data_IF_512713651722
#
_entry.id   IF_512713651722
#
_cell.length_a   1.000
_cell.length_b   1.000
_cell.length_c   1.000
_cell.angle_alpha   90.00
_cell.angle_beta   90.00
_cell.angle_gamma   90.00
#
_symmetry.space_group_name_H-M   'P 1'
#
loop_
_entity.id
_entity.type
_entity.pdbx_description
1 polymer ?
#
# COMPACT_ATOMS: atom_id res chain seq x y z
N UNK A 1 12.97 3.32 27.52
CA UNK A 1 12.04 4.00 27.26
C UNK A 1 11.70 3.37 25.75
N UNK A 2 10.51 3.10 25.23
CA UNK A 2 10.50 2.76 23.40
C UNK A 2 10.78 3.89 22.86
N UNK A 3 11.75 4.65 22.25
CA UNK A 3 11.50 5.91 21.65
C UNK A 3 10.53 6.33 20.44
N UNK A 4 9.85 7.28 20.55
CA UNK A 4 8.19 7.65 19.96
C UNK A 4 9.29 7.43 18.45
N UNK A 5 8.82 6.10 17.84
CA UNK A 5 9.10 6.67 16.23
C UNK A 5 8.61 8.01 15.71
N UNK A 6 8.87 8.58 15.56
CA UNK A 6 9.36 10.56 15.32
C UNK A 6 7.35 10.54 14.15
N UNK A 7 7.41 11.53 14.51
CA UNK A 7 5.83 11.91 13.62
C UNK A 7 6.12 11.79 12.28
N UNK A 8 7.56 12.39 11.75
CA UNK A 8 7.93 11.54 10.90
C UNK A 8 7.33 10.51 10.09
N UNK A 9 7.49 9.58 10.28
CA UNK A 9 7.32 7.97 10.35
C UNK A 9 5.72 7.74 10.00
N UNK A 10 5.28 8.64 10.46
CA UNK A 10 3.53 8.42 10.56
C UNK A 10 3.13 8.90 9.20
N UNK A 11 3.95 10.24 8.67
CA UNK A 11 3.42 11.34 8.08
C UNK A 11 3.97 10.56 6.59
N UNK A 12 4.91 9.68 6.44
CA UNK A 12 5.80 9.09 5.61
C UNK A 12 4.56 8.08 5.21
N UNK A 13 4.31 6.96 6.20
CA UNK A 13 3.37 6.24 6.04
C UNK A 13 2.31 6.26 5.54
N UNK A 14 1.28 7.86 5.75
CA UNK A 14 0.42 8.08 5.43
C UNK A 14 0.38 8.82 4.02
N UNK A 15 1.28 9.17 3.36
CA UNK A 15 1.72 9.65 2.21
C UNK A 15 1.77 8.51 1.25
N UNK A 16 2.56 7.44 1.22
CA UNK A 16 2.67 6.47 0.54
C UNK A 16 1.18 5.61 0.75
N UNK A 17 0.13 5.37 1.45
CA UNK A 17 -0.76 5.29 1.29
C UNK A 17 -1.27 5.37 0.65
N UNK A 18 -1.56 7.11 0.46
CA UNK A 18 -2.29 8.05 0.11
C UNK A 18 -1.99 7.60 -1.67
N UNK A 19 -0.61 7.15 -2.17
CA UNK A 19 -0.12 7.42 -3.37
C UNK A 19 -0.67 5.97 -3.87
N UNK A 20 -0.37 5.15 -3.11
CA UNK A 20 -0.57 3.28 -3.49
C UNK A 20 -2.41 3.19 -3.87
N UNK A 21 -3.30 4.15 -3.16
CA UNK A 21 -4.10 4.13 -3.34
C UNK A 21 -5.29 4.73 -4.64
N UNK A 22 -4.42 5.82 -4.78
CA UNK A 22 -4.11 7.23 -5.83
C UNK A 22 -3.83 6.39 -7.46
N UNK A 23 -2.58 5.57 -7.40
CA UNK A 23 -2.39 4.41 -8.11
C UNK A 23 -3.72 3.58 -8.76
N UNK A 24 -3.89 3.23 -7.75
CA UNK A 24 -4.98 1.72 -7.97
C UNK A 24 -6.27 2.51 -8.52
N UNK A 25 -6.63 2.99 -8.13
CA UNK A 25 -8.03 3.97 -8.59
C UNK A 25 -7.44 3.83 -9.79
N UNK A 26 -6.49 5.38 -10.16
CA UNK A 26 -6.21 5.70 -11.81
C UNK A 26 -6.35 4.40 -12.26
N UNK A 27 -5.74 3.38 -12.47
CA UNK A 27 -5.99 2.09 -13.42
C UNK A 27 -7.09 1.49 -13.08
N UNK A 28 -8.16 1.99 -12.46
CA UNK A 28 -9.41 1.23 -12.36
C UNK A 28 -9.73 -0.54 -11.91
N UNK A 29 -8.53 -0.84 -10.88
CA UNK A 29 -8.33 -1.76 -9.92
C UNK A 29 -8.84 -1.36 -8.99
N UNK A 30 -10.20 -2.97 -8.57
CA UNK A 30 -10.67 -3.20 -7.25
C UNK A 30 -8.91 -3.78 -6.00
N UNK A 31 -9.56 -3.50 -4.92
CA UNK A 31 -8.62 -3.59 -4.04
C UNK A 31 -8.24 -5.70 -4.23
N UNK A 32 -9.56 -6.22 -4.46
CA UNK A 32 -9.32 -7.67 -4.99
C UNK A 32 -8.87 -8.22 -5.47
N UNK A 33 -8.68 -7.55 -6.54
CA UNK A 33 -7.40 -7.45 -8.16
C UNK A 33 -5.63 -7.32 -7.58
N UNK A 34 -5.92 -6.37 -6.74
CA UNK A 34 -4.23 -6.11 -6.32
C UNK A 34 -4.01 -7.38 -5.24
N UNK A 35 -5.04 -7.80 -4.35
CA UNK A 35 -4.87 -8.88 -3.73
C UNK A 35 -4.43 -10.28 -4.24
N UNK A 36 -5.11 -10.76 -4.92
CA UNK A 36 -4.74 -11.39 -6.09
C UNK A 36 -3.52 -11.51 -6.78
N UNK A 37 -2.71 -10.85 -7.05
CA UNK A 37 -1.65 -10.45 -8.34
C UNK A 37 -0.45 -10.35 -7.31
N UNK A 38 -0.50 -10.00 -5.71
CA UNK A 38 0.44 -9.44 -5.07
C UNK A 38 0.49 -10.75 -4.07
N UNK A 39 -0.60 -11.87 -4.11
CA UNK A 39 -0.70 -12.92 -3.04
C UNK A 39 -0.87 -12.06 -1.77
N UNK A 40 -1.71 -11.43 -1.35
CA UNK A 40 -2.23 -10.68 -0.33
C UNK A 40 -3.73 -11.11 -0.14
N UNK A 41 -3.98 -10.73 1.41
CA UNK A 41 -5.81 -10.21 1.79
C UNK A 41 -6.45 -9.16 1.21
N UNK A 42 -7.39 -9.40 0.91
CA UNK A 42 -8.18 -8.00 0.47
C UNK A 42 -7.91 -7.33 1.73
N UNK A 43 -7.57 -7.52 2.53
CA UNK A 43 -8.09 -6.58 4.51
C UNK A 43 -6.64 -5.96 4.67
N UNK A 44 -5.45 -6.90 3.84
CA UNK A 44 -4.23 -6.23 4.12
C UNK A 44 -3.90 -5.17 3.09
N UNK A 45 -4.93 -5.57 1.81
CA UNK A 45 -4.65 -3.76 0.83
C UNK A 45 -5.26 -2.45 1.27
N UNK A 46 -6.56 -3.07 2.32
CA UNK A 46 -7.01 -1.99 2.65
C UNK A 46 -6.77 -1.43 4.02
N UNK A 47 -5.31 -1.82 4.74
CA UNK A 47 -4.88 -1.58 5.83
C UNK A 47 -4.16 -0.82 5.46
N UNK A 48 -3.57 -1.28 3.79
CA UNK A 48 -2.07 -0.89 2.97
C UNK A 48 -2.61 0.70 3.07
N UNK A 49 -3.49 0.82 2.23
CA UNK A 49 -4.21 2.33 1.57
C UNK A 49 -4.70 2.78 2.50
N UNK A 50 -5.13 2.64 3.48
CA UNK A 50 -5.33 3.47 5.10
C UNK A 50 -4.34 3.67 5.97
N UNK A 51 -3.00 3.45 5.50
CA UNK A 51 -1.70 3.92 6.30
C UNK A 51 -2.31 4.04 7.46
N UNK A 52 -3.02 3.22 8.48
CA UNK A 52 -3.65 3.06 9.87
C UNK A 52 -2.50 2.13 10.25
N UNK A 53 -1.80 1.29 10.00
CA UNK A 53 -1.01 0.42 10.29
C UNK A 53 0.21 0.22 10.02
N UNK A 54 1.51 -0.28 10.14
CA UNK A 54 2.81 -0.44 9.52
C UNK A 54 2.65 -1.31 8.72
N UNK A 55 2.52 -1.61 7.41
CA UNK A 55 3.17 -2.76 6.47
C UNK A 55 4.23 -2.64 6.48
N UNK A 56 4.96 -4.22 6.60
CA UNK A 56 5.82 -4.42 6.38
C UNK A 56 6.43 -3.78 4.83
N UNK A 57 8.14 -3.61 4.61
CA UNK A 57 8.42 -3.20 3.24
C UNK A 57 8.14 -3.77 2.13
N UNK A 58 8.10 -5.35 2.54
CA UNK A 58 7.97 -6.56 1.60
C UNK A 58 6.43 -6.41 1.22
N UNK A 59 5.24 -5.70 1.85
CA UNK A 59 4.28 -6.04 1.52
C UNK A 59 4.07 -4.71 0.20
N UNK A 60 4.64 -3.81 1.33
CA UNK A 60 4.56 -2.52 0.21
C UNK A 60 4.88 -2.65 -1.77
N UNK A 61 6.07 -3.46 -1.31
CA UNK A 61 6.87 -4.02 -2.42
C UNK A 61 6.29 -4.44 -3.46
N UNK A 62 5.62 -5.53 -2.63
CA UNK A 62 4.55 -6.53 -3.88
C UNK A 62 3.29 -5.61 -3.93
N UNK A 63 2.36 -4.92 -3.44
CA UNK A 63 1.75 -4.02 -3.59
C UNK A 63 1.97 -2.75 -5.33
N UNK A 64 3.34 -2.12 -4.78
CA UNK A 64 3.64 -1.49 -5.75
C UNK A 64 4.41 -2.18 -7.20
N UNK A 65 4.66 -3.65 -7.25
CA UNK A 65 5.30 -3.84 -7.95
C UNK A 65 3.53 -4.80 -9.06
N UNK A 66 2.76 -4.73 -8.39
CA UNK A 66 1.23 -5.20 -9.06
C UNK A 66 1.06 -3.78 -9.75
N UNK A 67 1.37 -2.64 -9.16
CA UNK A 67 0.29 -1.42 -9.83
C UNK A 67 1.58 -1.19 -11.12
N UNK A 68 2.44 -1.01 -10.78
CA UNK A 68 3.83 -1.04 -12.00
C UNK A 68 3.65 -1.67 -12.86
N UNK A 69 3.25 -2.61 -12.72
CA UNK A 69 3.28 -3.12 -14.23
C UNK A 69 1.80 -3.45 -14.81
N UNK A 70 0.75 -2.68 -14.21
CA UNK A 70 -0.50 -2.53 -14.86
C UNK A 70 -0.37 -1.14 -15.65
N UNK A 71 0.86 -0.07 -15.23
CA UNK A 71 0.76 1.67 -15.82
C UNK A 71 1.31 0.58 -16.92
N UNK A 72 1.97 0.05 -17.42
CA UNK A 72 3.35 -0.41 -18.51
C UNK A 72 2.16 -1.24 -19.48
N UNK A 73 0.98 -1.22 -19.63
CA UNK A 73 -0.21 -1.93 -20.41
C UNK A 73 -1.12 -0.89 -20.88
#
# INVERSE_FOLDING_TARGET
>A
MKKPFDNNSIEIRIELAAYLLKLRLGLNLTQNQVAIESGLSQSAISRIENGKEAASLFNLVRVYRVLSQWESV
#
